data_IF_526664106726
#
_entry.id   IF_526664106726
#
_cell.length_a   1.000
_cell.length_b   1.000
_cell.length_c   1.000
_cell.angle_alpha   90.00
_cell.angle_beta   90.00
_cell.angle_gamma   90.00
#
_symmetry.space_group_name_H-M   'P 1'
#
loop_
_entity.id
_entity.type
_entity.pdbx_description
1 polymer ?
#
# COMPACT_ATOMS: atom_id res chain seq x y z
N UNK A 1 14.70 -13.17 -32.03
CA UNK A 1 15.32 -11.57 -32.44
C UNK A 1 15.71 -10.81 -32.08
N UNK A 2 16.78 -10.86 -32.26
CA UNK A 2 18.35 -10.01 -31.41
C UNK A 2 18.48 -9.06 -32.39
N UNK A 3 18.71 -7.72 -31.57
CA UNK A 3 18.63 -6.25 -32.47
C UNK A 3 20.20 -5.63 -32.07
N UNK A 4 21.40 -6.19 -32.48
CA UNK A 4 22.62 -5.57 -31.94
C UNK A 4 22.69 -4.42 -32.83
N UNK A 5 22.76 -3.53 -31.82
CA UNK A 5 23.52 -2.01 -32.23
C UNK A 5 25.31 -2.59 -32.83
N UNK A 6 25.31 -1.87 -34.08
CA UNK A 6 26.51 -1.53 -34.55
C UNK A 6 27.40 -0.49 -34.36
N UNK A 7 28.71 -0.53 -33.33
CA UNK A 7 29.55 0.77 -33.47
C UNK A 7 30.12 0.62 -34.52
N UNK A 8 29.94 1.67 -35.02
CA UNK A 8 30.99 2.36 -36.74
C UNK A 8 32.33 2.99 -35.67
N UNK A 9 33.30 2.58 -35.91
CA UNK A 9 34.77 3.39 -35.32
C UNK A 9 35.37 3.66 -36.84
N UNK A 10 35.67 5.55 -36.60
CA UNK A 10 36.71 5.71 -37.63
C UNK A 10 37.19 6.79 -37.15
N UNK A 11 38.91 6.22 -37.13
CA UNK A 11 40.53 6.73 -36.44
C UNK A 11 40.20 8.38 -37.55
N UNK A 12 40.89 8.73 -36.27
CA UNK A 12 41.52 10.21 -36.30
C UNK A 12 42.49 10.41 -35.47
N UNK A 13 43.72 10.33 -35.58
CA UNK A 13 44.92 10.47 -34.57
C UNK A 13 45.50 11.88 -35.08
N UNK A 14 45.53 12.36 -33.81
CA UNK A 14 46.39 13.86 -34.07
C UNK A 14 46.32 14.54 -32.18
N UNK A 15 48.14 14.53 -32.18
CA UNK A 15 48.74 14.66 -30.89
C UNK A 15 48.26 16.04 -30.52
N UNK A 16 47.84 16.72 -29.10
CA UNK A 16 47.46 17.73 -28.73
C UNK A 16 48.04 17.64 -27.10
N UNK A 17 48.78 17.14 -26.37
CA UNK A 17 48.80 17.63 -25.13
C UNK A 17 48.79 18.95 -24.57
N UNK A 18 47.58 19.23 -23.70
CA UNK A 18 47.17 20.33 -22.74
C UNK A 18 46.34 20.48 -21.86
N UNK A 19 46.25 20.09 -20.74
CA UNK A 19 45.61 20.73 -19.18
C UNK A 19 44.37 21.10 -19.45
N UNK A 20 43.30 20.58 -19.01
CA UNK A 20 41.93 20.85 -18.82
C UNK A 20 40.82 19.74 -18.45
N UNK A 21 40.83 19.18 -17.29
CA UNK A 21 40.41 17.88 -17.12
C UNK A 21 39.28 18.55 -15.50
N UNK A 22 38.30 18.96 -15.82
CA UNK A 22 37.41 19.66 -14.52
C UNK A 22 36.46 20.44 -14.99
N UNK A 23 35.25 19.93 -16.05
CA UNK A 23 34.11 20.93 -15.96
C UNK A 23 32.55 20.19 -17.67
N UNK A 24 33.44 19.10 -18.18
CA UNK A 24 32.62 18.36 -18.98
C UNK A 24 31.34 17.03 -18.46
N UNK A 25 31.18 16.87 -17.19
CA UNK A 25 30.36 15.74 -16.88
C UNK A 25 29.43 16.21 -16.16
N UNK A 26 29.05 17.20 -15.60
CA UNK A 26 28.11 17.62 -14.59
C UNK A 26 26.68 18.85 -15.39
N UNK A 27 27.40 18.99 -16.07
CA UNK A 27 26.41 19.88 -17.24
C UNK A 27 25.34 18.94 -18.27
N UNK A 28 26.11 18.07 -18.77
CA UNK A 28 25.41 17.11 -19.56
C UNK A 28 23.94 16.32 -18.65
N UNK A 29 24.41 15.82 -17.38
CA UNK A 29 23.36 15.01 -16.52
C UNK A 29 22.35 15.81 -15.77
N UNK A 30 22.74 16.65 -15.73
CA UNK A 30 21.70 17.93 -14.99
C UNK A 30 20.95 18.26 -16.49
N UNK A 31 21.20 18.50 -17.46
CA UNK A 31 20.25 19.23 -18.71
C UNK A 31 19.31 18.27 -18.72
N UNK A 32 20.23 16.69 -19.20
CA UNK A 32 18.81 15.78 -20.06
C UNK A 32 17.91 15.36 -18.74
N UNK A 33 18.12 15.11 -17.66
CA UNK A 33 16.80 15.03 -16.51
C UNK A 33 15.68 16.69 -16.25
N UNK A 34 16.47 17.49 -16.11
CA UNK A 34 15.62 18.95 -16.56
C UNK A 34 14.38 19.07 -17.75
N UNK A 35 15.11 18.28 -18.94
CA UNK A 35 14.40 18.34 -20.16
C UNK A 35 13.44 17.57 -20.64
N UNK A 36 13.93 15.99 -19.71
CA UNK A 36 13.23 15.08 -19.34
C UNK A 36 12.27 15.08 -18.55
N UNK A 37 12.51 15.75 -17.61
CA UNK A 37 11.03 16.08 -16.67
C UNK A 37 10.37 17.21 -17.19
N UNK A 38 10.94 18.30 -17.64
CA UNK A 38 9.80 19.38 -18.26
C UNK A 38 9.26 18.49 -19.41
N UNK A 39 9.63 17.95 -20.29
CA UNK A 39 9.27 17.49 -21.16
C UNK A 39 7.96 16.72 -20.79
N UNK A 40 8.46 15.45 -20.12
CA UNK A 40 7.34 14.33 -19.44
C UNK A 40 6.18 15.24 -18.36
N UNK A 41 6.47 15.86 -18.03
CA UNK A 41 5.37 17.01 -17.11
C UNK A 41 4.63 17.64 -17.88
N UNK A 42 5.06 18.55 -19.35
CA UNK A 42 4.61 19.13 -19.84
C UNK A 42 3.05 18.06 -20.72
N UNK A 43 4.46 17.53 -21.78
CA UNK A 43 3.64 16.10 -22.66
C UNK A 43 2.24 15.20 -21.12
N UNK A 44 2.40 15.11 -20.78
CA UNK A 44 1.85 14.35 -19.38
C UNK A 44 0.40 14.95 -19.49
N UNK A 45 1.15 16.16 -18.51
CA UNK A 45 0.22 17.44 -18.28
C UNK A 45 -0.87 17.65 -19.42
N UNK A 46 -0.58 18.12 -20.80
CA UNK A 46 -1.20 18.41 -21.51
C UNK A 46 -1.79 17.55 -21.98
N UNK A 47 -1.58 16.03 -22.25
CA UNK A 47 -2.53 14.72 -22.84
C UNK A 47 -3.05 14.46 -21.80
N UNK A 48 -2.81 13.98 -20.15
CA UNK A 48 -4.31 13.92 -19.15
C UNK A 48 -5.06 14.51 -19.17
N UNK A 49 -4.48 15.90 -19.38
CA UNK A 49 -5.73 17.19 -19.45
C UNK A 49 -6.60 17.20 -20.34
N UNK A 50 -6.29 16.97 -21.77
CA UNK A 50 -7.16 16.76 -22.77
C UNK A 50 -7.76 16.12 -22.87
N UNK A 51 -7.00 14.51 -23.09
CA UNK A 51 -7.82 13.19 -23.19
C UNK A 51 -9.03 13.09 -21.77
N UNK A 52 -8.32 13.62 -21.01
CA UNK A 52 -9.62 13.60 -19.75
C UNK A 52 -10.50 14.64 -19.57
N UNK A 53 -10.08 15.52 -19.98
CA UNK A 53 -11.62 17.05 -20.16
C UNK A 53 -12.56 16.25 -21.46
N UNK A 54 -11.20 15.39 -22.88
CA UNK A 54 -12.31 15.34 -24.12
C UNK A 54 -13.03 13.87 -23.94
N UNK A 55 -12.31 12.45 -23.73
CA UNK A 55 -12.84 11.46 -23.86
C UNK A 55 -13.24 11.00 -21.91
N UNK A 56 -12.92 11.45 -20.54
CA UNK A 56 -13.56 11.25 -19.91
C UNK A 56 -15.12 11.27 -19.49
N UNK A 57 -16.08 9.90 -19.94
CA UNK A 57 -17.28 10.11 -19.66
C UNK A 57 -17.47 9.92 -18.33
N UNK A 58 -18.15 10.47 -17.47
CA UNK A 58 -18.55 9.47 -16.21
C UNK A 58 -19.66 8.89 -16.47
N UNK A 59 -19.19 7.02 -15.94
CA UNK A 59 -20.47 6.15 -16.58
C UNK A 59 -20.57 6.03 -15.30
N UNK A 60 -20.99 6.90 -13.94
CA UNK A 60 -21.50 6.36 -12.82
C UNK A 60 -22.71 5.99 -12.62
N UNK A 61 -22.67 4.71 -12.43
CA UNK A 61 -24.09 4.15 -12.02
C UNK A 61 -23.42 2.83 -11.20
N UNK A 62 -23.97 2.72 -9.68
CA UNK A 62 -23.95 2.25 -8.83
C UNK A 62 -24.08 0.68 -8.97
N UNK A 63 -24.87 0.59 -10.02
CA UNK A 63 -24.99 -1.09 -10.57
C UNK A 63 -26.54 -2.05 -9.77
N UNK A 64 -25.57 -2.96 -9.09
CA UNK A 64 -26.44 -4.17 -8.16
C UNK A 64 -26.40 -3.37 -6.82
N UNK A 65 -25.73 -2.50 -6.52
CA UNK A 65 -25.40 -2.07 -5.13
C UNK A 65 -26.43 -1.25 -4.71
N UNK A 66 -27.74 -0.56 -5.61
CA UNK A 66 -28.89 -0.36 -5.39
C UNK A 66 -29.78 -1.25 -5.86
N UNK A 67 -29.23 -2.44 -5.32
CA UNK A 67 -30.97 -3.58 -5.19
C UNK A 67 -31.92 -3.42 -4.18
N UNK A 68 -31.40 -2.08 -2.73
CA UNK A 68 -32.38 -1.68 -1.84
C UNK A 68 -33.44 -0.70 -2.44
N UNK A 69 -33.34 -0.04 -3.61
CA UNK A 69 -34.48 0.96 -4.40
C UNK A 69 -35.27 -0.18 -5.15
N UNK A 70 -35.25 -1.32 -5.48
CA UNK A 70 -35.45 -2.23 -6.43
C UNK A 70 -36.36 -3.12 -5.60
N UNK A 71 -35.75 -3.30 -4.31
CA UNK A 71 -36.93 -4.05 -3.29
C UNK A 71 -38.32 -2.95 -3.03
N UNK A 72 -38.03 -1.73 -3.04
CA UNK A 72 -38.91 -0.67 -2.50
C UNK A 72 -40.23 -0.39 -4.23
N UNK A 73 -39.68 -0.86 -5.13
CA UNK A 73 -40.62 -0.61 -6.12
C UNK A 73 -41.46 -2.30 -6.65
N UNK A 74 -39.85 -3.70 -6.41
CA UNK A 74 -41.00 -4.92 -5.99
C UNK A 74 -42.03 -4.87 -5.30
N UNK A 75 -41.68 -4.03 -3.50
CA UNK A 75 -42.96 -4.28 -2.91
C UNK A 75 -44.02 -3.32 -2.82
N UNK A 76 -43.71 -1.62 -4.10
CA UNK A 76 -45.07 -1.79 -4.37
C UNK A 76 -45.64 -2.32 -5.46
N UNK A 77 -45.41 -2.99 -6.41
CA UNK A 77 -46.04 -3.86 -7.08
C UNK A 77 -46.70 -4.80 -6.26
N UNK A 78 -46.15 -5.61 -5.42
CA UNK A 78 -46.89 -6.33 -4.54
C UNK A 78 -47.93 -6.11 -3.81
N UNK A 79 -48.32 -4.92 -3.41
CA UNK A 79 -49.23 -4.29 -2.83
C UNK A 79 -50.18 -3.75 -4.15
N UNK A 80 -50.15 -3.38 -5.34
CA UNK A 80 -51.06 -3.19 -6.30
C UNK A 80 -50.63 -2.12 -7.13
N UNK A 81 -49.68 -1.50 -6.75
CA UNK A 81 -49.30 -0.38 -7.71
C UNK A 81 -48.91 -0.64 -9.20
N UNK A 82 -49.32 -0.11 -10.23
CA UNK A 82 -48.99 -0.43 -11.39
C UNK A 82 -48.10 0.30 -12.66
N UNK A 83 -47.03 -0.07 -12.93
CA UNK A 83 -46.07 -0.22 -14.11
C UNK A 83 -46.29 0.06 -15.21
N UNK A 84 -46.42 1.26 -15.73
CA UNK A 84 -46.57 1.00 -17.16
C UNK A 84 -45.66 0.45 -18.02
N UNK A 85 -46.32 -0.50 -19.24
CA UNK A 85 -45.05 -1.93 -19.57
C UNK A 85 -43.54 -1.63 -19.98
N UNK A 86 -43.21 -0.36 -20.90
CA UNK A 86 -41.62 -0.14 -20.88
C UNK A 86 -40.97 0.31 -19.27
N UNK A 87 -41.40 0.49 -18.30
CA UNK A 87 -41.15 0.98 -16.68
C UNK A 87 -40.83 -0.63 -16.22
N UNK A 88 -41.92 -1.56 -16.46
CA UNK A 88 -41.69 -2.69 -15.82
C UNK A 88 -40.83 -3.67 -16.64
N UNK A 89 -40.51 -3.61 -17.88
CA UNK A 89 -39.56 -4.17 -18.77
C UNK A 89 -37.90 -3.88 -18.25
N UNK A 90 -37.92 -2.34 -18.12
CA UNK A 90 -36.37 -1.80 -17.76
C UNK A 90 -36.11 -2.02 -16.45
N UNK A 91 -37.46 -2.46 -14.95
CA UNK A 91 -37.21 -2.87 -13.91
C UNK A 91 -37.16 -3.91 -13.54
N UNK A 92 -37.59 -5.07 -14.45
CA UNK A 92 -37.13 -6.63 -14.17
C UNK A 92 -35.93 -6.60 -15.04
N UNK A 93 -35.45 -6.00 -15.93
CA UNK A 93 -33.91 -6.40 -16.82
C UNK A 93 -33.12 -5.79 -15.33
N UNK A 94 -33.48 -4.57 -14.94
CA UNK A 94 -32.30 -3.62 -13.97
C UNK A 94 -32.41 -5.29 -12.48
N UNK A 95 -33.51 -5.23 -11.92
CA UNK A 95 -33.43 -6.45 -11.06
C UNK A 95 -32.83 -7.89 -11.55
N UNK A 96 -33.20 -8.59 -12.64
CA UNK A 96 -32.26 -9.52 -13.08
C UNK A 96 -30.72 -9.40 -13.36
N UNK A 97 -30.02 -8.28 -13.59
CA UNK A 97 -29.25 -7.81 -13.22
C UNK A 97 -28.48 -7.48 -11.99
N UNK A 98 -29.16 -6.78 -10.69
CA UNK A 98 -28.74 -6.76 -9.62
C UNK A 98 -28.72 -7.78 -8.80
N UNK A 99 -29.40 -9.12 -8.95
CA UNK A 99 -29.71 -10.11 -8.08
C UNK A 99 -28.31 -11.54 -8.60
N UNK A 100 -27.91 -10.89 -9.60
CA UNK A 100 -26.54 -11.10 -10.15
C UNK A 100 -25.31 -10.96 -10.45
N UNK A 101 -25.05 -9.76 -10.69
CA UNK A 101 -23.83 -8.76 -10.49
C UNK A 101 -23.67 -7.48 -9.58
N UNK A 102 -22.69 -7.31 -9.88
CA UNK A 102 -22.14 -5.90 -8.64
C UNK A 102 -21.72 -4.87 -9.61
N UNK A 103 -21.19 -4.33 -10.07
CA UNK A 103 -20.48 -3.23 -10.81
C UNK A 103 -20.60 -3.24 -12.09
N UNK A 104 -21.42 -2.14 -12.64
CA UNK A 104 -21.86 -1.76 -13.88
C UNK A 104 -21.11 -0.60 -14.06
N UNK A 105 -20.29 -0.15 -15.41
CA UNK A 105 -19.85 0.94 -16.08
C UNK A 105 -20.62 1.08 -17.85
N UNK A 106 -21.35 1.64 -17.77
CA UNK A 106 -22.43 1.32 -18.85
C UNK A 106 -21.85 2.89 -19.75
N UNK A 107 -21.73 2.30 -21.32
CA UNK A 107 -21.23 3.36 -22.06
C UNK A 107 -22.39 3.18 -23.59
N UNK A 108 -22.82 3.90 -24.53
CA UNK A 108 -23.45 3.99 -25.25
C UNK A 108 -23.65 2.77 -26.13
N UNK A 109 -22.35 1.86 -26.00
CA UNK A 109 -22.46 0.90 -26.87
C UNK A 109 -21.54 -0.71 -26.11
N UNK A 110 -20.94 -0.01 -25.19
CA UNK A 110 -20.72 -1.06 -24.42
C UNK A 110 -20.60 -0.85 -23.17
N UNK A 111 -20.65 -2.35 -22.60
CA UNK A 111 -20.65 -1.99 -20.67
C UNK A 111 -19.87 -3.20 -20.42
N UNK A 112 -19.34 -2.36 -19.50
CA UNK A 112 -18.28 -3.39 -18.33
C UNK A 112 -18.91 -4.09 -17.08
N UNK A 113 -19.23 -4.80 -17.02
CA UNK A 113 -19.81 -5.28 -15.70
C UNK A 113 -18.88 -6.40 -14.81
N UNK A 114 -19.03 -6.61 -14.28
CA UNK A 114 -18.25 -6.99 -12.81
C UNK A 114 -19.57 -8.41 -11.93
N UNK A 115 -18.49 -9.04 -11.69
CA UNK A 115 -19.89 -10.23 -11.23
C UNK A 115 -19.45 -9.68 -9.22
N UNK A 116 -19.95 -9.99 -8.40
CA UNK A 116 -19.39 -10.09 -7.20
C UNK A 116 -18.55 -10.37 -6.86
N UNK A 117 -17.65 -10.10 -5.85
CA UNK A 117 -16.86 -11.24 -4.77
C UNK A 117 -17.36 -12.13 -4.08
N UNK A 118 -16.56 -13.15 -4.01
CA UNK A 118 -17.36 -14.22 -3.39
C UNK A 118 -16.67 -14.13 -2.49
N UNK A 119 -15.32 -13.47 -1.70
CA UNK A 119 -14.97 -12.84 -0.51
C UNK A 119 -14.88 -12.01 -0.29
N UNK A 120 -15.13 -11.10 1.12
CA UNK A 120 -14.44 -9.91 1.23
C UNK A 120 -14.11 -10.14 2.82
N UNK A 121 -12.73 -9.65 2.90
CA UNK A 121 -11.90 -9.87 4.84
C UNK A 121 -11.64 -8.47 4.99
N UNK A 122 -11.69 -8.31 6.13
CA UNK A 122 -11.64 -7.01 6.77
C UNK A 122 -11.15 -6.93 8.11
N UNK A 123 -10.18 -6.33 8.94
CA UNK A 123 -9.64 -6.23 10.04
C UNK A 123 -10.97 -5.99 10.85
N UNK A 124 -10.66 -5.56 12.41
CA UNK A 124 -11.50 -5.29 13.39
C UNK A 124 -11.89 -4.03 13.23
N UNK A 125 -11.30 -3.01 12.73
CA UNK A 125 -11.50 -1.51 11.99
C UNK A 125 -12.43 -1.71 11.00
N UNK A 126 -12.61 -2.63 10.34
CA UNK A 126 -13.57 -2.63 9.27
C UNK A 126 -12.93 -2.00 8.21
N UNK A 127 -11.40 -2.31 8.37
CA UNK A 127 -10.35 -2.16 6.81
C UNK A 127 -10.39 -2.96 6.02
N UNK A 128 -9.80 -2.49 4.54
CA UNK A 128 -10.06 -4.04 3.66
C UNK A 128 -8.52 -4.72 4.40
N UNK A 129 -8.38 -6.10 4.81
CA UNK A 129 -7.74 -6.65 5.02
C UNK A 129 -7.26 -8.17 5.35
N UNK A 130 -6.66 -8.93 4.89
CA UNK A 130 -6.56 -10.48 5.01
C UNK A 130 -4.99 -10.81 5.04
N UNK A 131 -4.42 -11.68 6.25
CA UNK A 131 -3.36 -12.06 6.67
C UNK A 131 -2.75 -13.50 5.79
N UNK A 132 -3.92 -13.89 5.38
CA UNK A 132 -3.74 -15.79 4.49
C UNK A 132 -3.72 -15.58 3.23
N UNK A 133 -4.05 -14.11 2.48
CA UNK A 133 -4.35 -14.35 0.67
C UNK A 133 -5.21 -12.72 0.93
N UNK A 134 -6.13 -13.40 -0.36
CA UNK A 134 -6.62 -11.88 -1.22
C UNK A 134 -7.68 -11.68 0.24
N UNK A 135 -7.93 -10.20 0.31
CA UNK A 135 -8.83 -9.39 0.66
C UNK A 135 -9.96 -9.64 0.27
N UNK A 136 -10.12 -9.27 -1.24
CA UNK A 136 -11.25 -9.06 -1.84
C UNK A 136 -10.95 -10.82 -2.93
N UNK A 137 -11.80 -11.72 -2.94
CA UNK A 137 -11.60 -12.60 -4.02
C UNK A 137 -13.22 -12.43 -5.08
N UNK A 138 -12.86 -12.51 -6.18
CA UNK A 138 -13.58 -12.91 -7.06
C UNK A 138 -14.04 -13.86 -7.59
N UNK A 139 -14.77 -14.97 -7.66
CA UNK A 139 -15.25 -16.21 -8.42
C UNK A 139 -14.19 -16.77 -9.96
N UNK A 140 -14.06 -15.92 -10.50
CA UNK A 140 -12.94 -16.03 -11.66
C UNK A 140 -11.77 -16.12 -11.38
N UNK A 141 -11.14 -15.70 -9.80
CA UNK A 141 -9.76 -15.92 -8.89
C UNK A 141 -9.09 -14.51 -9.36
N UNK A 142 -9.92 -13.67 -9.86
CA UNK A 142 -9.14 -12.52 -9.68
C UNK A 142 -9.36 -11.96 -8.49
N UNK A 143 -8.67 -11.20 -7.60
CA UNK A 143 -9.23 -10.47 -6.04
C UNK A 143 -7.78 -9.36 -6.24
N UNK A 144 -7.69 -8.72 -4.94
CA UNK A 144 -6.92 -7.91 -4.82
C UNK A 144 -6.02 -8.40 -2.86
N UNK A 145 -5.22 -7.85 -2.79
CA UNK A 145 -4.35 -8.14 -1.28
C UNK A 145 -4.39 -6.82 -0.85
N UNK A 146 -4.45 -6.76 0.55
CA UNK A 146 -4.45 -5.76 0.94
C UNK A 146 -4.51 -5.80 2.92
N UNK A 147 -3.69 -4.86 3.67
CA UNK A 147 -2.94 -5.30 4.39
C UNK A 147 -3.93 -4.04 5.37
N UNK A 148 -4.63 -4.06 6.41
CA UNK A 148 -5.15 -2.78 7.10
C UNK A 148 -5.94 -1.61 6.30
N UNK A 149 -5.98 -1.85 5.68
CA UNK A 149 -6.90 -1.00 4.09
C UNK A 149 -5.44 -0.51 2.97
N UNK A 150 -4.55 -0.80 3.33
CA UNK A 150 -3.63 -0.67 2.72
C UNK A 150 -3.54 -1.88 1.33
N UNK A 151 -3.46 -1.83 -0.29
CA UNK A 151 -3.34 -2.58 -1.23
C UNK A 151 -1.92 -2.72 -0.83
N UNK A 152 -1.47 -4.00 -1.56
CA UNK A 152 -0.61 -4.71 -1.72
C UNK A 152 -0.49 -5.72 -2.69
N UNK A 153 0.68 -6.08 -3.33
CA UNK A 153 0.90 -6.91 -4.51
C UNK A 153 0.99 -8.17 -3.58
N UNK A 154 0.76 -9.19 -4.35
CA UNK A 154 0.63 -10.71 -4.06
C UNK A 154 1.78 -11.09 -3.16
N UNK A 155 2.92 -10.87 -3.49
CA UNK A 155 4.05 -11.76 -2.93
C UNK A 155 4.13 -10.88 -1.71
N UNK A 156 3.93 -9.77 -1.19
CA UNK A 156 3.60 -9.56 0.43
C UNK A 156 3.42 -10.24 1.11
N UNK A 157 1.98 -10.45 0.41
CA UNK A 157 0.97 -11.47 1.97
C UNK A 157 1.27 -12.81 1.68
N UNK A 158 1.59 -13.54 0.09
CA UNK A 158 1.95 -14.84 0.01
C UNK A 158 3.35 -15.64 0.52
N UNK A 159 4.29 -14.46 0.95
CA UNK A 159 5.54 -15.16 1.35
C UNK A 159 5.52 -15.88 2.36
N UNK A 160 5.78 -17.30 2.26
CA UNK A 160 5.47 -18.25 3.03
C UNK A 160 6.89 -17.94 4.24
N UNK A 161 8.39 -17.73 3.75
CA UNK A 161 9.10 -17.65 4.55
C UNK A 161 9.75 -16.22 4.52
N UNK A 162 10.37 -15.22 5.47
CA UNK A 162 10.58 -14.34 6.00
C UNK A 162 12.25 -14.31 5.49
N UNK A 163 12.26 -12.83 4.72
CA UNK A 163 14.16 -12.86 4.50
C UNK A 163 14.16 -11.47 4.51
N UNK A 164 15.40 -11.52 5.60
CA UNK A 164 15.86 -9.60 5.67
C UNK A 164 15.96 -8.80 4.19
N UNK A 165 16.95 -9.88 3.83
CA UNK A 165 17.39 -9.08 2.05
C UNK A 165 16.24 -8.82 1.62
N UNK A 166 14.89 -9.28 1.23
CA UNK A 166 13.79 -8.88 0.85
C UNK A 166 13.32 -7.79 0.97
N UNK A 167 13.46 -7.62 2.65
CA UNK A 167 12.91 -6.48 3.04
C UNK A 167 13.78 -4.96 2.75
N UNK A 168 14.84 -5.61 3.00
CA UNK A 168 15.92 -4.10 2.63
C UNK A 168 16.27 -4.28 1.12
N UNK A 169 15.63 -5.19 0.06
CA UNK A 169 15.59 -4.67 -1.38
C UNK A 169 14.53 -3.86 -1.83
N UNK A 170 12.73 -3.86 -0.75
CA UNK A 170 11.85 -3.53 -0.91
C UNK A 170 11.75 -1.68 -0.78
N UNK A 171 11.55 -1.25 -2.28
CA UNK A 171 11.77 0.11 -2.16
C UNK A 171 10.45 1.29 -1.02
N UNK A 172 9.57 0.64 -1.54
CA UNK A 172 7.99 1.15 -0.69
C UNK A 172 8.65 0.83 0.76
N UNK A 173 8.20 2.09 1.49
CA UNK A 173 8.53 1.68 2.97
C UNK A 173 7.36 1.64 3.73
N UNK A 174 6.28 1.46 3.23
CA UNK A 174 4.79 0.25 3.62
C UNK A 174 4.38 -0.72 3.54
N UNK A 175 5.34 -1.15 2.36
CA UNK A 175 5.83 -2.77 1.67
C UNK A 175 6.69 -3.42 3.52
N UNK A 176 7.62 -2.83 2.74
CA UNK A 176 8.56 -3.16 4.63
C UNK A 176 8.23 -3.37 5.80
N UNK A 177 7.06 -2.15 6.08
CA UNK A 177 6.28 -2.13 7.26
C UNK A 177 5.71 -3.35 7.35
N UNK A 178 4.70 -3.84 6.40
CA UNK A 178 3.70 -4.76 6.17
C UNK A 178 4.75 -6.14 6.65
N UNK A 179 5.54 -5.96 5.42
CA UNK A 179 6.60 -7.67 6.04
C UNK A 179 7.36 -7.77 7.29
N UNK A 180 7.81 -6.57 7.99
CA UNK A 180 8.12 -6.80 9.43
C UNK A 180 6.95 -7.08 10.38
N UNK A 181 5.68 -6.61 10.34
CA UNK A 181 4.61 -6.69 10.92
C UNK A 181 3.83 -8.64 10.53
N UNK A 182 3.79 -8.52 9.26
CA UNK A 182 3.33 -10.45 9.23
C UNK A 182 4.20 -11.39 10.24
N UNK A 183 3.33 -12.66 10.43
CA UNK A 183 3.80 -13.37 10.93
C UNK A 183 4.01 -14.35 9.99
N UNK A 184 5.31 -15.13 10.59
CA UNK A 184 5.81 -16.76 9.33
C UNK A 184 6.21 -17.52 10.90
N UNK A 185 5.21 -18.80 10.33
CA UNK A 185 5.81 -20.08 11.30
C UNK A 185 5.71 -19.01 13.11
N UNK A 186 4.76 -18.41 13.26
CA UNK A 186 4.36 -17.78 14.47
C UNK A 186 5.33 -16.88 15.14
N UNK A 187 6.15 -16.10 14.59
CA UNK A 187 7.02 -15.28 15.04
C UNK A 187 6.41 -14.14 13.98
N UNK A 188 6.74 -12.79 14.25
CA UNK A 188 6.71 -11.51 13.55
C UNK A 188 7.50 -11.37 12.63
N UNK A 189 7.54 -10.94 11.14
CA UNK A 189 8.76 -10.68 10.12
C UNK A 189 10.15 -9.87 10.75
N UNK A 190 9.95 -8.44 11.86
CA UNK A 190 10.58 -8.14 13.03
C UNK A 190 11.41 -9.23 13.68
N UNK A 191 10.53 -9.95 14.46
CA UNK A 191 11.57 -11.14 15.23
C UNK A 191 12.72 -11.49 14.64
N UNK A 192 12.34 -12.27 13.03
CA UNK A 192 12.67 -12.91 12.17
C UNK A 192 14.47 -11.25 11.56
N UNK A 193 13.59 -10.57 11.18
CA UNK A 193 14.96 -9.47 10.94
C UNK A 193 16.03 -9.08 12.01
N UNK A 194 15.37 -8.82 13.03
CA UNK A 194 16.40 -8.66 14.16
C UNK A 194 17.46 -9.63 14.55
N UNK A 195 17.14 -10.95 14.35
CA UNK A 195 18.03 -12.33 14.55
C UNK A 195 18.55 -12.41 13.25
N UNK A 196 18.25 -12.43 11.96
CA UNK A 196 18.90 -12.44 10.69
C UNK A 196 20.00 -11.25 10.66
N UNK A 197 19.96 -9.95 11.33
CA UNK A 197 20.73 -9.08 11.26
C UNK A 197 21.46 -8.42 12.97
N UNK A 198 21.57 -9.76 13.71
CA UNK A 198 21.93 -9.66 14.73
C UNK A 198 22.18 -8.20 16.00
N UNK A 199 20.43 -8.10 16.09
CA UNK A 199 20.20 -6.87 16.46
C UNK A 199 20.41 -6.70 18.27
N UNK A 200 21.20 -6.07 18.53
CA UNK A 200 21.43 -5.88 19.47
C UNK A 200 20.78 -4.84 20.39
N UNK A 201 20.16 -5.25 22.27
CA UNK A 201 19.79 -4.74 22.90
C UNK A 201 20.28 -3.82 23.40
N UNK A 202 19.75 -2.58 23.71
CA UNK A 202 20.58 -1.31 24.59
C UNK A 202 20.24 -1.12 25.44
N UNK A 203 18.86 -0.94 25.70
CA UNK A 203 18.36 -0.95 27.19
C UNK A 203 16.53 -1.93 26.84
N UNK A 204 16.32 -1.94 28.24
CA UNK A 204 14.82 -2.85 27.98
C UNK A 204 14.76 -2.13 29.28
N UNK A 205 12.52 -1.89 29.56
CA UNK A 205 12.35 -1.94 30.83
C UNK A 205 10.52 -2.15 30.49
N UNK A 206 9.82 -1.98 31.69
CA UNK A 206 8.62 -2.46 32.38
C UNK A 206 7.85 -1.30 32.46
N UNK A 207 8.23 -0.08 32.41
CA UNK A 207 7.53 1.04 33.25
C UNK A 207 5.62 1.27 33.37
N UNK A 208 5.42 0.67 32.20
CA UNK A 208 3.78 0.87 32.03
C UNK A 208 3.44 -0.57 31.96
N UNK A 209 3.76 -1.62 32.86
CA UNK A 209 3.21 -3.17 32.40
C UNK A 209 3.58 -3.86 31.57
N UNK A 210 4.24 -3.55 30.01
CA UNK A 210 4.66 -3.75 28.78
C UNK A 210 5.89 -3.89 28.44
N UNK A 211 6.78 -4.98 28.33
CA UNK A 211 8.13 -4.60 27.90
C UNK A 211 8.35 -4.44 26.80
N UNK A 212 9.45 -3.22 26.86
CA UNK A 212 9.71 -2.08 25.93
C UNK A 212 11.16 -2.39 25.41
N UNK A 213 11.50 -2.45 24.50
CA UNK A 213 13.12 -2.57 23.97
C UNK A 213 13.20 -1.05 23.56
N UNK A 214 14.71 -1.48 22.98
CA UNK A 214 15.28 -0.46 22.63
C UNK A 214 16.82 -1.54 21.87
N UNK A 215 16.38 -1.20 20.92
CA UNK A 215 17.79 -2.50 19.50
C UNK A 215 18.35 -1.59 18.80
N UNK A 216 19.47 -1.75 18.39
CA UNK A 216 19.88 -1.51 17.65
C UNK A 216 20.45 -2.48 16.59
N UNK A 217 20.05 -2.60 15.23
CA UNK A 217 20.00 -2.76 13.96
C UNK A 217 21.05 -2.39 13.10
N UNK A 218 21.64 -3.97 12.36
CA UNK A 218 22.43 -3.20 11.44
C UNK A 218 21.60 -3.08 10.35
N UNK A 219 21.73 -2.66 9.57
CA UNK A 219 20.73 -2.44 7.83
C UNK A 219 21.76 -1.51 7.23
N UNK A 220 22.37 -2.45 5.94
CA UNK A 220 23.01 -2.12 5.18
C UNK A 220 24.30 -1.49 5.37
N UNK A 221 24.86 -1.75 7.10
CA UNK A 221 26.30 -1.13 6.91
C UNK A 221 25.76 0.07 8.23
N UNK A 222 24.52 0.38 8.10
CA UNK A 222 23.95 1.93 9.11
C UNK A 222 23.60 0.95 9.93
N UNK A 223 24.01 1.51 11.14
CA UNK A 223 23.44 1.45 12.86
C UNK A 223 21.68 2.20 12.65
N UNK A 224 20.86 1.44 12.88
CA UNK A 224 19.37 1.85 13.01
C UNK A 224 19.02 1.52 14.59
N UNK A 225 18.33 2.56 15.17
CA UNK A 225 18.01 2.26 16.76
C UNK A 225 16.45 1.99 16.31
N UNK A 226 15.46 1.12 16.68
CA UNK A 226 14.58 0.69 17.08
C UNK A 226 14.04 0.29 18.50
N UNK A 227 13.03 1.19 18.32
CA UNK A 227 11.91 1.00 19.99
C UNK A 227 11.10 -0.07 19.65
N UNK A 228 10.84 -1.09 20.31
CA UNK A 228 9.98 -2.33 20.39
C UNK A 228 8.83 -1.86 21.64
N UNK A 229 7.61 -1.72 21.45
CA UNK A 229 6.76 -1.61 22.32
C UNK A 229 5.41 -1.86 22.10
N UNK A 230 4.67 -2.30 23.02
CA UNK A 230 3.32 -2.86 22.88
C UNK A 230 2.21 -1.69 23.25
N UNK A 231 0.98 -1.91 22.54
CA UNK A 231 0.45 -0.90 22.30
C UNK A 231 -0.69 -0.91 23.97
N UNK A 232 -0.90 0.35 24.79
CA UNK A 232 -1.53 0.57 25.88
C UNK A 232 -2.65 0.21 25.56
N UNK A 233 -3.81 0.06 24.21
CA UNK A 233 -5.22 -0.03 23.85
C UNK A 233 -5.37 -1.22 23.86
N UNK A 234 -6.60 -1.80 24.06
CA UNK A 234 -7.31 -2.84 23.37
C UNK A 234 -7.22 -2.91 22.14
N UNK A 235 -6.54 -3.78 20.87
CA UNK A 235 -7.28 -3.67 19.60
C UNK A 235 -8.70 -3.96 19.92
N UNK A 236 -9.64 -3.74 18.51
CA UNK A 236 -11.13 -3.91 18.85
C UNK A 236 -11.90 -5.50 19.05
N UNK A 237 -10.49 -6.22 18.78
CA UNK A 237 -10.43 -8.11 18.79
C UNK A 237 -10.13 -8.29 20.45
N UNK A 238 -9.96 -7.26 21.31
CA UNK A 238 -9.42 -7.62 22.44
C UNK A 238 -7.64 -7.95 22.37
N UNK A 239 -6.98 -7.91 21.26
CA UNK A 239 -5.73 -8.55 21.22
C UNK A 239 -4.83 -6.87 21.71
N UNK A 240 -3.54 -7.10 21.94
CA UNK A 240 -2.68 -5.83 21.65
C UNK A 240 -1.46 -6.63 20.76
N UNK A 241 -1.23 -4.87 20.22
CA UNK A 241 0.14 -5.07 19.34
C UNK A 241 1.44 -4.82 19.39
N UNK A 242 2.23 -5.79 19.59
CA UNK A 242 3.46 -5.22 19.44
C UNK A 242 4.18 -4.23 17.82
N UNK A 243 4.82 -2.91 18.54
CA UNK A 243 5.21 -2.07 17.57
C UNK A 243 6.20 -1.88 17.34
N UNK A 244 7.36 -1.77 16.32
CA UNK A 244 8.53 -1.53 16.10
C UNK A 244 8.74 0.08 15.37
N UNK A 245 9.49 0.81 16.21
CA UNK A 245 9.05 2.39 15.56
C UNK A 245 10.76 2.50 15.41
N UNK A 246 11.04 3.31 14.86
CA UNK A 246 12.45 4.59 14.66
C UNK A 246 12.66 5.11 15.83
N UNK A 247 13.64 5.04 16.55
CA UNK A 247 14.22 5.56 17.46
C UNK A 247 14.45 7.02 18.05
N UNK A 248 13.97 7.80 18.43
CA UNK A 248 14.58 9.36 18.44
C UNK A 248 15.57 8.93 19.73
N UNK A 249 16.71 10.17 19.55
CA UNK A 249 17.72 10.16 20.45
C UNK A 249 17.54 10.16 21.89
N UNK A 250 17.91 9.12 22.65
CA UNK A 250 18.08 9.27 23.63
C UNK A 250 18.83 7.80 24.31
N UNK A 251 18.75 7.17 25.72
CA UNK A 251 19.25 5.83 25.93
C UNK A 251 18.53 5.09 26.72
N UNK A 252 17.46 5.23 26.91
CA UNK A 252 16.46 4.23 27.81
C UNK A 252 15.35 4.19 26.33
N UNK A 253 14.46 3.38 26.97
CA UNK A 253 13.54 3.14 26.00
C UNK A 253 11.98 4.13 25.93
N UNK A 254 12.42 4.94 27.99
CA UNK A 254 11.49 6.44 28.40
C UNK A 254 11.52 7.77 27.64
N UNK A 255 12.96 7.46 27.30
CA UNK A 255 13.85 8.32 27.04
C UNK A 255 13.66 8.86 24.99
N UNK A 256 13.28 7.85 24.41
CA UNK A 256 13.36 7.79 23.12
C UNK A 256 11.89 8.04 22.91
N UNK A 257 10.75 7.26 23.35
CA UNK A 257 9.47 7.41 23.86
C UNK A 257 8.97 8.91 23.82
N UNK A 258 9.55 9.48 24.95
CA UNK A 258 9.34 11.14 25.09
C UNK A 258 9.96 11.98 24.20
N UNK A 259 10.98 11.87 23.58
CA UNK A 259 11.69 11.77 21.99
C UNK A 259 10.49 12.37 20.95
N UNK A 260 9.94 11.05 20.63
CA UNK A 260 9.32 10.71 19.62
C UNK A 260 7.92 11.76 19.91
N UNK A 261 7.39 12.08 21.05
CA UNK A 261 6.75 13.21 21.02
C UNK A 261 6.42 14.26 21.79
N UNK A 262 8.33 14.89 21.49
CA UNK A 262 8.49 16.07 21.61
C UNK A 262 8.84 16.64 23.45
N UNK A 263 8.50 15.58 24.28
CA UNK A 263 8.36 16.28 25.11
C UNK A 263 9.80 15.82 26.24
N UNK A 264 10.11 16.76 27.09
CA UNK A 264 11.22 16.49 27.58
C UNK A 264 11.18 14.93 28.64
N UNK A 265 12.27 13.98 29.04
CA UNK A 265 11.63 12.63 29.51
C UNK A 265 11.02 12.78 30.87
N UNK A 266 11.65 14.09 31.96
CA UNK A 266 11.21 14.25 33.10
C UNK A 266 9.76 14.88 33.58
N UNK A 267 8.82 14.79 32.10
CA UNK A 267 7.50 15.68 31.94
C UNK A 267 6.88 14.65 30.96
N UNK A 268 7.39 13.79 31.00
CA UNK A 268 6.72 12.84 29.95
C UNK A 268 6.61 11.60 30.98
N UNK A 269 4.53 11.42 30.92
CA UNK A 269 4.33 10.25 31.97
C UNK A 269 3.20 9.57 30.66
N UNK A 270 3.70 8.02 30.55
CA UNK A 270 3.02 7.35 29.33
C UNK A 270 1.39 7.51 30.44
N UNK A 271 0.28 7.47 30.21
CA UNK A 271 -1.02 7.35 30.53
C UNK A 271 -1.15 5.70 30.78
N UNK A 272 -1.38 4.83 31.70
CA UNK A 272 -1.56 3.38 32.02
C UNK A 272 -2.92 3.27 31.69
N UNK A 273 -3.12 2.80 30.29
CA UNK A 273 -4.92 2.43 29.79
C UNK A 273 -4.79 1.01 29.77
N UNK A 274 -5.85 0.50 30.97
CA UNK A 274 -6.30 -0.81 31.14
C UNK A 274 -7.17 -1.36 29.87
#
# INVERSE_FOLDING_TARGET
MCWRKSSGASSGTSSGTSSGASSGTSSGASSGDQLGDQLRGQLWGQLRGQLRGQLFVTPYFIGGQDAYWLAFYEFGEKIGARYGARTKELFEAYRAYSLTCGWMFPFRAIAFVADRPDEIHFDAQQRLHSAAGMAVRFRDGWGLHAWHGLRVPAHIIEAKEFSADAVEAETNAEFRRVLLEREYAGRTGFELYAEQRDARLIAGDEIHGFPRRLLEVNVAGQRIRVVEVINGSLEPDGTRRKFHLGAMPGATPHEVIAASYGIAPMHYREAVRT
#
